data_IF_856875779486
#
_entry.id   IF_856875779486
#
_cell.length_a   1.000
_cell.length_b   1.000
_cell.length_c   1.000
_cell.angle_alpha   90.00
_cell.angle_beta   90.00
_cell.angle_gamma   90.00
#
_symmetry.space_group_name_H-M   'P 1'
#
loop_
_entity.id
_entity.type
_entity.pdbx_description
1 polymer ?
#
# COMPACT_ATOMS: atom_id res chain seq x y z
N UNK A 1 -41.24 -1.78 -14.44
CA UNK A 1 -40.47 -0.58 -13.94
C UNK A 1 -40.04 -0.56 -12.72
N UNK A 2 -40.69 -0.98 -11.48
CA UNK A 2 -40.42 -0.52 -10.50
C UNK A 2 -39.10 -2.14 -10.33
N UNK A 3 -38.46 -2.95 -10.54
CA UNK A 3 -37.32 -3.65 -10.43
C UNK A 3 -36.30 -2.93 -11.03
N UNK A 4 -36.38 -2.14 -12.33
CA UNK A 4 -35.12 -1.39 -12.38
C UNK A 4 -34.90 -0.35 -11.51
N UNK A 5 -36.14 0.13 -11.10
CA UNK A 5 -35.88 1.46 -9.42
C UNK A 5 -34.58 0.91 -8.79
N UNK A 6 -35.28 -0.54 -8.24
CA UNK A 6 -34.68 -1.40 -7.31
C UNK A 6 -33.29 -1.74 -7.56
N UNK A 7 -33.19 -1.61 -8.39
CA UNK A 7 -31.71 -2.10 -9.21
C UNK A 7 -30.70 -0.85 -9.28
N UNK A 8 -31.35 0.32 -9.65
CA UNK A 8 -30.55 1.34 -9.88
C UNK A 8 -30.55 1.92 -8.11
N UNK A 9 -31.31 1.66 -7.39
CA UNK A 9 -30.69 2.32 -6.67
C UNK A 9 -29.94 1.60 -5.34
N UNK A 10 -29.79 -0.16 -5.96
CA UNK A 10 -28.73 -1.09 -5.11
C UNK A 10 -27.69 -0.65 -5.61
N UNK A 11 -27.20 -0.35 -7.30
CA UNK A 11 -26.25 -0.06 -7.79
C UNK A 11 -25.41 1.62 -7.25
N UNK A 12 -26.67 1.89 -6.92
CA UNK A 12 -26.29 3.49 -6.03
C UNK A 12 -25.63 3.14 -4.52
N UNK A 13 -26.29 2.42 -3.83
CA UNK A 13 -25.86 2.07 -2.45
C UNK A 13 -24.69 1.73 -2.31
N UNK A 14 -24.14 0.62 -3.40
CA UNK A 14 -23.11 -0.19 -3.96
C UNK A 14 -22.00 0.56 -4.27
N UNK A 15 -21.89 1.67 -5.11
CA UNK A 15 -21.36 2.77 -5.46
C UNK A 15 -20.62 3.54 -4.37
N UNK A 16 -21.68 4.03 -3.52
CA UNK A 16 -21.63 5.10 -2.04
C UNK A 16 -20.73 4.19 -0.80
N UNK A 17 -20.53 2.79 -1.37
CA UNK A 17 -19.63 1.98 -0.09
C UNK A 17 -18.60 1.68 -0.89
N UNK A 18 -18.49 1.29 -2.29
CA UNK A 18 -17.72 0.74 -2.98
C UNK A 18 -16.04 1.91 -3.19
N UNK A 19 -16.83 2.99 -3.42
CA UNK A 19 -15.76 4.71 -3.66
C UNK A 19 -14.99 4.76 -2.79
N UNK A 20 -15.79 5.26 -1.42
CA UNK A 20 -14.70 5.26 -0.20
C UNK A 20 -13.89 4.38 0.39
N UNK A 21 -13.94 2.66 0.08
CA UNK A 21 -13.60 1.29 0.11
C UNK A 21 -12.55 1.42 -0.15
N UNK A 22 -12.76 1.85 -1.43
CA UNK A 22 -11.61 1.68 -2.88
C UNK A 22 -10.64 3.04 -2.59
N UNK A 23 -11.14 3.83 -2.42
CA UNK A 23 -10.22 5.19 -2.10
C UNK A 23 -9.39 4.85 -0.92
N UNK A 24 -10.06 4.34 0.38
CA UNK A 24 -9.13 3.80 1.40
C UNK A 24 -8.22 2.92 0.99
N UNK A 25 -8.32 1.70 0.02
CA UNK A 25 -7.89 0.66 -0.58
C UNK A 25 -6.39 0.89 -1.30
N UNK A 26 -7.07 2.58 -2.13
CA UNK A 26 -5.42 2.61 -2.96
C UNK A 26 -4.95 3.69 -2.37
N UNK A 27 -5.24 4.86 -1.86
CA UNK A 27 -4.62 5.81 -0.83
C UNK A 27 -4.29 5.40 0.26
N UNK A 28 -4.43 5.01 0.93
CA UNK A 28 -4.07 4.44 2.54
C UNK A 28 -3.38 3.37 2.23
N UNK A 29 -3.74 1.76 1.75
CA UNK A 29 -3.01 1.01 1.65
C UNK A 29 -1.28 1.41 0.89
N UNK A 30 -1.66 2.10 -0.55
CA UNK A 30 -0.59 2.12 -1.30
C UNK A 30 0.44 2.51 -0.17
N UNK A 31 0.77 3.73 0.41
CA UNK A 31 1.33 4.44 0.90
C UNK A 31 1.83 3.76 2.41
N UNK A 32 0.52 2.79 2.90
CA UNK A 32 1.49 1.94 4.04
C UNK A 32 2.43 0.52 3.08
N UNK A 33 1.84 0.42 2.06
CA UNK A 33 3.18 -0.89 1.37
C UNK A 33 4.35 -0.13 1.41
N UNK A 34 3.99 0.80 0.72
CA UNK A 34 5.81 1.72 0.26
C UNK A 34 6.08 2.00 1.47
N UNK A 35 6.01 2.63 2.57
CA UNK A 35 6.57 2.61 4.09
C UNK A 35 6.82 1.45 4.46
N UNK A 36 6.32 0.34 4.76
CA UNK A 36 6.96 -0.89 5.06
C UNK A 36 7.55 -1.44 4.10
N UNK A 37 7.48 -1.94 2.76
CA UNK A 37 8.36 -2.01 1.56
C UNK A 37 10.22 -1.86 1.79
N UNK A 38 10.10 -0.59 1.73
CA UNK A 38 11.34 0.19 1.78
C UNK A 38 12.23 -0.22 3.00
N UNK A 39 11.91 -0.13 4.05
CA UNK A 39 12.58 -0.15 5.00
C UNK A 39 12.31 -2.01 5.28
N UNK A 40 11.62 -2.48 5.57
CA UNK A 40 11.61 -4.42 5.10
C UNK A 40 12.13 -4.61 4.19
N UNK A 41 12.83 -4.35 3.04
CA UNK A 41 13.57 -4.70 1.83
C UNK A 41 14.91 -4.35 2.10
N UNK A 42 15.14 -3.19 3.07
CA UNK A 42 16.53 -2.83 3.56
C UNK A 42 16.95 -3.49 4.71
N UNK A 43 16.13 -3.88 5.25
CA UNK A 43 16.19 -5.05 6.34
C UNK A 43 16.87 -6.57 5.73
N UNK A 44 15.98 -6.95 5.14
CA UNK A 44 15.85 -8.07 4.04
C UNK A 44 17.02 -8.49 3.28
N UNK A 45 17.62 -7.32 2.60
CA UNK A 45 18.74 -6.91 2.26
C UNK A 45 20.31 -7.58 2.87
N UNK A 46 20.09 -6.61 4.56
CA UNK A 46 21.10 -6.62 5.25
C UNK A 46 20.68 -7.59 5.77
N UNK A 47 19.71 -8.48 6.16
CA UNK A 47 19.94 -9.89 6.71
C UNK A 47 20.52 -11.14 5.45
N UNK A 48 20.33 -10.96 4.39
CA UNK A 48 21.00 -11.78 3.40
C UNK A 48 22.56 -11.28 3.17
N UNK A 49 22.69 -10.30 2.98
CA UNK A 49 23.85 -9.80 2.29
C UNK A 49 24.88 -9.57 3.41
N UNK A 50 24.63 -9.59 4.67
CA UNK A 50 26.09 -9.95 5.58
C UNK A 50 26.66 -8.84 6.10
N UNK A 51 27.51 -8.51 6.30
CA UNK A 51 28.79 -7.59 7.18
C UNK A 51 28.73 -6.49 5.69
N UNK A 52 28.73 -7.12 4.55
CA UNK A 52 29.44 -6.54 3.69
C UNK A 52 28.44 -5.43 3.28
N UNK A 53 27.09 -6.04 2.61
CA UNK A 53 25.89 -4.95 2.67
C UNK A 53 25.83 -3.82 3.72
N UNK A 54 25.87 -4.21 4.77
CA UNK A 54 25.36 -3.60 6.22
C UNK A 54 26.10 -2.39 6.04
N UNK A 55 27.70 -2.74 6.08
CA UNK A 55 29.00 -1.53 5.40
C UNK A 55 28.48 -0.90 4.56
N UNK A 56 28.03 -1.25 3.52
CA UNK A 56 27.54 -0.35 2.31
C UNK A 56 26.22 0.25 2.56
N UNK A 57 25.61 -0.10 3.21
CA UNK A 57 24.00 0.58 3.86
C UNK A 57 24.41 1.62 5.30
N UNK A 58 25.28 1.44 5.71
CA UNK A 58 25.75 2.19 6.76
C UNK A 58 26.09 3.69 6.22
N UNK A 59 27.05 3.13 5.17
CA UNK A 59 27.96 4.57 4.39
C UNK A 59 26.93 5.48 3.82
N UNK A 60 25.97 4.74 2.98
CA UNK A 60 24.79 5.50 2.25
C UNK A 60 24.40 6.43 3.31
N UNK A 61 24.09 5.81 4.56
CA UNK A 61 22.92 6.89 5.55
C UNK A 61 24.35 7.75 5.67
N UNK A 62 25.11 7.86 6.01
CA UNK A 62 26.23 8.57 6.54
C UNK A 62 26.75 10.00 5.18
N UNK A 63 26.46 9.42 4.51
CA UNK A 63 26.30 10.17 3.14
C UNK A 63 25.15 11.29 3.25
N UNK A 64 24.01 11.73 4.00
CA UNK A 64 23.93 12.17 3.86
C UNK A 64 23.45 13.41 5.37
#
# INVERSE_FOLDING_TARGET
>A
MEDNLKKVVTLLGQWLVFMPSLFCFSYVLRPIMMALLIPGGLLFLALIGGSEVRDTLKQMMQER
#
